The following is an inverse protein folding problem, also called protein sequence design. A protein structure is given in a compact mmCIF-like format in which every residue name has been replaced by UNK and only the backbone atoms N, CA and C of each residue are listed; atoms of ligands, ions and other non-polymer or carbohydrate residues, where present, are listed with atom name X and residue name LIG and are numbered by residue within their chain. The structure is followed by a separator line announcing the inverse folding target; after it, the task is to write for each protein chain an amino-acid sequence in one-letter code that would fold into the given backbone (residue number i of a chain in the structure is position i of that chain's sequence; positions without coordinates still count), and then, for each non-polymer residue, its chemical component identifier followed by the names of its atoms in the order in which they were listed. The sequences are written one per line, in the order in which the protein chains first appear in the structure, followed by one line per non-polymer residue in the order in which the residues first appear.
data_IF_531150779434
#
_entry.id   IF_531150779434
#
_cell.length_a   1.000
_cell.length_b   1.000
_cell.length_c   1.000
_cell.angle_alpha   90.00
_cell.angle_beta   90.00
_cell.angle_gamma   90.00
#
_symmetry.space_group_name_H-M   'P 1'
#
loop_
_entity.id
_entity.type
_entity.pdbx_description
1 polymer ?
#
# COMPACT_ATOMS: atom_id res chain seq x y z
N UNK A 1 -7.38 -50.33 49.27
CA UNK A 1 -7.17 -48.86 48.90
C UNK A 1 -8.28 -47.85 48.54
N UNK A 2 -8.96 -46.97 49.37
CA UNK A 2 -10.01 -46.54 49.58
C UNK A 2 -10.61 -45.85 48.47
N UNK A 3 -11.14 -46.39 47.31
CA UNK A 3 -11.46 -45.34 45.95
C UNK A 3 -11.98 -44.20 46.32
N UNK A 4 -13.35 -43.82 47.44
CA UNK A 4 -13.73 -43.15 47.89
C UNK A 4 -12.45 -41.68 48.03
N UNK A 5 -11.46 -42.20 48.16
CA UNK A 5 -10.21 -41.11 48.63
C UNK A 5 -9.62 -40.53 47.10
N UNK A 6 -9.69 -41.43 46.51
CA UNK A 6 -8.90 -41.43 45.13
C UNK A 6 -10.01 -40.36 44.08
N UNK A 7 -10.97 -40.19 43.88
CA UNK A 7 -12.13 -39.65 43.28
C UNK A 7 -11.97 -38.43 42.89
N UNK A 8 -11.64 -37.24 44.39
CA UNK A 8 -11.45 -36.22 44.07
C UNK A 8 -10.29 -35.91 43.12
N UNK A 9 -9.14 -36.58 43.10
CA UNK A 9 -7.98 -36.26 42.86
C UNK A 9 -7.95 -36.60 41.40
N UNK A 10 -8.98 -37.62 40.84
CA UNK A 10 -8.60 -38.01 39.73
C UNK A 10 -9.53 -36.99 39.17
N UNK A 11 -10.92 -36.88 39.36
CA UNK A 11 -11.61 -35.90 38.49
C UNK A 11 -11.17 -33.95 38.52
N UNK A 12 -10.20 -33.84 39.56
CA UNK A 12 -9.47 -32.69 39.31
C UNK A 12 -8.37 -32.54 38.06
N UNK A 13 -7.42 -33.84 38.52
CA UNK A 13 -6.48 -34.03 37.04
C UNK A 13 -7.58 -33.57 35.93
N UNK A 14 -8.82 -34.57 35.79
CA UNK A 14 -9.32 -34.66 34.83
C UNK A 14 -9.75 -33.08 34.01
N UNK A 15 -10.57 -32.12 35.30
CA UNK A 15 -10.69 -31.04 34.66
C UNK A 15 -9.94 -30.01 34.37
N UNK A 16 -8.44 -30.14 34.80
CA UNK A 16 -7.29 -29.08 34.47
C UNK A 16 -6.74 -29.43 33.11
N UNK A 17 -6.77 -30.83 32.68
CA UNK A 17 -6.73 -31.26 31.22
C UNK A 17 -7.68 -30.95 30.60
N UNK A 18 -8.62 -30.99 30.83
CA UNK A 18 -9.99 -30.44 30.11
C UNK A 18 -9.85 -28.65 29.92
N UNK A 19 -9.69 -28.00 30.78
CA UNK A 19 -9.64 -26.65 30.96
C UNK A 19 -8.52 -26.52 30.47
N UNK A 20 -7.29 -27.06 30.37
CA UNK A 20 -5.95 -26.70 29.09
C UNK A 20 -6.47 -26.78 28.07
N UNK A 21 -7.42 -27.44 27.77
CA UNK A 21 -7.54 -28.40 25.99
C UNK A 21 -8.56 -27.68 25.90
N UNK A 22 -9.48 -26.74 26.60
CA UNK A 22 -10.43 -25.78 25.87
C UNK A 22 -9.95 -24.36 25.34
N UNK A 23 -9.06 -23.77 26.45
CA UNK A 23 -8.51 -22.83 26.97
C UNK A 23 -7.23 -22.33 25.38
N UNK A 24 -6.81 -23.57 25.21
CA UNK A 24 -5.40 -23.94 23.79
C UNK A 24 -6.99 -23.85 22.61
N UNK A 25 -8.20 -24.41 22.98
CA UNK A 25 -8.79 -24.15 21.42
C UNK A 25 -9.04 -22.62 21.64
N UNK A 26 -9.74 -21.96 22.35
CA UNK A 26 -9.51 -20.78 22.64
C UNK A 26 -8.74 -19.61 21.73
N UNK A 27 -7.85 -19.79 22.26
CA UNK A 27 -6.56 -19.29 21.55
C UNK A 27 -6.71 -19.05 20.35
N UNK A 28 -6.29 -20.63 19.91
CA UNK A 28 -5.93 -21.10 18.77
C UNK A 28 -7.40 -20.95 17.75
N UNK A 29 -9.03 -20.68 18.27
CA UNK A 29 -9.73 -20.49 17.45
C UNK A 29 -9.70 -18.88 17.35
N UNK A 30 -9.34 -17.82 18.13
CA UNK A 30 -9.29 -16.59 18.09
C UNK A 30 -7.90 -16.18 17.15
N UNK A 31 -7.16 -16.80 16.73
CA UNK A 31 -6.09 -16.77 15.98
C UNK A 31 -6.30 -16.89 14.84
N UNK A 32 -7.37 -18.41 14.51
CA UNK A 32 -7.56 -18.68 13.20
C UNK A 32 -9.04 -17.86 13.18
N UNK A 33 -9.54 -16.86 13.78
CA UNK A 33 -10.46 -16.00 13.41
C UNK A 33 -10.16 -14.54 13.27
N UNK A 34 -8.87 -13.99 13.94
CA UNK A 34 -8.26 -13.03 13.38
C UNK A 34 -7.45 -13.26 11.84
N UNK A 35 -6.69 -14.44 11.49
CA UNK A 35 -6.80 -14.78 10.30
C UNK A 35 -7.65 -14.52 9.32
N UNK A 36 -8.36 -15.26 9.80
CA UNK A 36 -9.54 -15.39 8.20
C UNK A 36 -10.41 -14.03 8.50
N UNK A 37 -10.60 -12.77 9.59
CA UNK A 37 -10.67 -11.75 9.54
C UNK A 37 -9.98 -10.65 8.66
N UNK A 38 -8.80 -10.83 9.31
CA UNK A 38 -8.25 -9.85 8.25
C UNK A 38 -7.92 -10.67 6.83
N UNK A 39 -8.20 -12.32 6.55
CA UNK A 39 -8.17 -12.47 5.35
C UNK A 39 -9.59 -12.11 4.21
N UNK A 40 -10.65 -12.08 5.38
CA UNK A 40 -11.72 -12.00 4.67
C UNK A 40 -11.98 -10.11 4.34
N UNK A 41 -11.49 -9.43 5.57
CA UNK A 41 -11.23 -8.17 4.90
C UNK A 41 -10.43 -7.35 3.88
N UNK A 42 -9.05 -8.50 4.06
CA UNK A 42 -8.14 -8.12 2.74
C UNK A 42 -9.09 -8.46 1.52
N UNK A 43 -10.05 -9.49 1.26
CA UNK A 43 -10.38 -10.02 -0.10
C UNK A 43 -11.36 -8.74 0.00
N UNK A 44 -12.06 -8.30 0.88
CA UNK A 44 -13.02 -7.21 0.73
C UNK A 44 -12.72 -5.98 0.20
N UNK A 45 -11.37 -5.49 0.32
CA UNK A 45 -10.72 -4.07 0.38
C UNK A 45 -9.45 -4.59 -0.92
N UNK A 46 -9.15 -6.14 -1.36
CA UNK A 46 -8.68 -6.63 -2.65
C UNK A 46 -9.49 -6.37 -3.55
N UNK A 47 -10.32 -5.47 -3.65
CA UNK A 47 -11.56 -5.58 -5.03
C UNK A 47 -10.50 -4.38 -5.97
N UNK A 48 -9.88 -5.44 -7.00
CA UNK A 48 -9.32 -4.83 -7.99
C UNK A 48 -9.18 -3.74 -8.27
N UNK A 49 -10.58 -3.24 -7.91
CA UNK A 49 -10.90 -1.73 -8.44
C UNK A 49 -10.01 -0.65 -6.84
N UNK A 50 -10.42 -1.11 -6.07
CA UNK A 50 -9.36 -0.36 -5.02
C UNK A 50 -8.13 0.00 -4.66
N UNK A 51 -7.64 -1.15 -5.41
CA UNK A 51 -5.66 -1.00 -5.80
C UNK A 51 -5.76 -0.41 -6.51
N UNK A 52 -6.70 -0.13 -7.72
CA UNK A 52 -6.62 0.71 -8.84
C UNK A 52 -6.82 2.32 -8.47
N UNK A 53 -7.49 2.16 -8.20
CA UNK A 53 -7.97 3.43 -7.10
C UNK A 53 -7.20 4.31 -6.47
N UNK A 54 -6.58 3.71 -5.57
CA UNK A 54 -5.83 4.66 -4.75
C UNK A 54 -3.78 4.53 -5.35
N UNK A 55 -3.65 3.28 -6.41
CA UNK A 55 -2.80 3.60 -6.83
C UNK A 55 -3.00 4.98 -8.20
N UNK A 56 -3.82 5.42 -8.68
CA UNK A 56 -4.34 6.46 -9.38
C UNK A 56 -4.32 7.35 -8.61
N UNK A 57 -4.65 7.89 -7.53
CA UNK A 57 -5.13 8.91 -6.46
C UNK A 57 -3.65 9.52 -5.96
N UNK A 58 -2.44 8.37 -5.68
CA UNK A 58 -1.59 8.52 -5.63
C UNK A 58 -0.81 9.15 -6.82
N UNK A 59 -0.80 8.91 -8.21
CA UNK A 59 -0.06 9.62 -9.14
C UNK A 59 -1.05 10.75 -9.54
N UNK A 60 -1.90 10.48 -9.01
CA UNK A 60 -2.58 12.42 -9.32
C UNK A 60 -2.13 13.23 -8.51
N UNK A 61 -2.46 12.63 -7.25
CA UNK A 61 -1.35 13.53 -5.79
C UNK A 61 -0.07 13.91 -6.21
N UNK A 62 0.74 13.19 -6.98
CA UNK A 62 2.52 13.67 -6.62
C UNK A 62 2.63 14.00 -8.13
N UNK A 63 1.99 14.01 -8.98
CA UNK A 63 2.30 14.64 -10.72
C UNK A 63 1.08 15.69 -10.85
N UNK A 64 0.48 15.62 -10.09
CA UNK A 64 -0.91 17.64 -10.49
C UNK A 64 -0.13 18.21 -9.57
N UNK A 65 0.50 19.13 -9.91
CA UNK A 65 0.77 20.17 -9.31
C UNK A 65 1.15 21.43 -10.17
N UNK A 66 1.17 22.78 -9.26
CA UNK A 66 1.59 24.01 -9.41
C UNK A 66 2.69 24.10 -9.46
N UNK A 67 3.86 24.94 -10.16
CA UNK A 67 5.57 25.34 -9.26
C UNK A 67 6.14 23.94 -9.04
N UNK A 68 5.95 23.29 -7.87
CA UNK A 68 6.78 22.40 -7.30
C UNK A 68 5.61 21.17 -6.93
N UNK A 69 6.21 19.61 -7.21
CA UNK A 69 5.41 18.90 -6.47
C UNK A 69 5.68 19.18 -4.59
N UNK A 70 4.79 18.71 -3.55
CA UNK A 70 4.35 18.89 -2.44
C UNK A 70 4.71 17.89 -2.01
N UNK A 71 5.04 17.10 -0.86
CA UNK A 71 5.00 16.10 -0.36
C UNK A 71 3.84 15.85 0.90
N UNK A 72 3.10 17.12 1.30
CA UNK A 72 1.87 17.23 1.74
C UNK A 72 1.06 16.60 0.99
N UNK A 73 0.87 16.41 -0.85
CA UNK A 73 -0.07 16.10 -1.94
C UNK A 73 -0.02 14.59 -1.40
N UNK A 74 0.55 13.84 -0.73
CA UNK A 74 0.90 12.39 -1.09
C UNK A 74 1.05 11.69 0.79
N UNK A 75 0.77 12.67 1.53
CA UNK A 75 0.71 12.36 2.85
C UNK A 75 -0.63 11.00 2.86
N UNK A 76 0.22 10.11 3.83
CA UNK A 76 -1.29 9.11 4.29
C UNK A 76 -1.44 8.12 2.80
N UNK A 77 -0.82 8.58 1.86
CA UNK A 77 -0.80 7.54 0.44
C UNK A 77 0.07 6.91 0.61
N UNK A 78 1.28 7.20 0.82
CA UNK A 78 2.81 6.27 0.88
C UNK A 78 3.42 6.45 2.05
N UNK A 79 4.46 5.32 2.14
CA UNK A 79 5.13 5.09 3.04
C UNK A 79 5.82 6.37 3.32
N UNK A 80 6.71 6.47 4.38
CA UNK A 80 7.73 8.13 4.95
C UNK A 80 8.72 7.70 3.72
N UNK A 81 9.39 6.53 4.03
CA UNK A 81 10.22 5.92 2.92
C UNK A 81 10.45 6.42 1.12
N UNK A 82 9.00 6.06 1.07
CA UNK A 82 8.92 6.42 -0.63
C UNK A 82 9.20 7.71 -1.05
N UNK A 83 8.29 8.65 0.47
CA UNK A 83 8.30 10.41 0.55
C UNK A 83 9.76 10.99 0.76
N UNK A 84 10.21 10.15 1.46
CA UNK A 84 11.58 10.59 1.35
C UNK A 84 12.59 10.38 -0.07
N UNK A 85 12.12 8.79 -0.83
CA UNK A 85 13.40 9.32 -2.06
C UNK A 85 12.47 9.89 -2.97
N UNK A 86 11.15 9.73 -3.42
CA UNK A 86 10.97 11.00 -4.07
C UNK A 86 11.21 12.19 -4.19
N UNK A 87 11.18 12.91 -2.88
CA UNK A 87 11.40 14.10 -2.73
C UNK A 87 13.05 14.69 -2.40
N UNK A 88 13.51 13.63 -2.23
CA UNK A 88 15.43 14.09 -2.24
C UNK A 88 16.10 15.19 -3.31
N UNK A 89 15.67 14.77 -4.18
CA UNK A 89 16.01 15.56 -5.10
C UNK A 89 15.33 17.09 -5.26
N UNK A 90 14.23 17.39 -4.91
CA UNK A 90 13.68 18.82 -5.02
C UNK A 90 14.29 19.08 -3.97
N UNK A 91 14.20 18.67 -2.45
CA UNK A 91 14.35 19.51 -1.36
C UNK A 91 16.02 19.65 -1.35
N UNK A 92 17.06 19.00 -2.08
CA UNK A 92 18.35 20.19 -2.41
C UNK A 92 17.88 21.05 -3.56
N UNK A 93 17.46 20.76 -4.38
CA UNK A 93 16.79 22.11 -5.22
C UNK A 93 16.41 22.91 -4.70
N UNK A 94 15.72 22.77 -3.72
CA UNK A 94 14.68 23.99 -2.96
C UNK A 94 15.80 25.04 -2.00
N UNK A 95 17.15 24.21 -1.78
CA UNK A 95 18.22 24.98 -1.00
C UNK A 95 19.38 25.33 -1.89
N UNK A 96 18.89 25.41 -3.41
CA UNK A 96 20.06 26.12 -4.28
C UNK A 96 19.46 26.53 -5.15
N UNK A 97 18.04 26.21 -5.36
CA UNK A 97 17.75 27.27 -6.75
C UNK A 97 16.15 27.59 -6.44
N UNK A 98 15.95 29.05 -6.56
CA UNK A 98 14.50 29.57 -6.58
C UNK A 98 13.96 29.54 -7.74
N UNK A 99 12.79 29.68 -7.72
CA UNK A 99 12.27 29.64 -9.88
C UNK A 99 12.56 31.20 -9.48
N UNK A 100 12.10 31.33 -10.91
CA UNK A 100 12.31 32.71 -11.78
C UNK A 100 10.71 32.74 -11.32
N UNK A 101 10.24 34.39 -10.93
CA UNK A 101 9.00 34.51 -10.32
C UNK A 101 8.13 34.66 -11.88
N UNK A 102 8.66 34.66 -13.05
CA UNK A 102 8.01 34.91 -14.66
C UNK A 102 7.63 33.53 -14.93
N UNK A 103 8.05 32.68 -14.25
CA UNK A 103 8.02 31.40 -14.72
C UNK A 103 6.48 30.48 -14.37
N UNK A 104 6.03 30.50 -15.02
CA UNK A 104 4.86 29.70 -15.46
C UNK A 104 4.85 28.01 -15.59
N UNK A 105 5.06 27.34 -14.35
CA UNK A 105 5.00 25.78 -14.41
C UNK A 105 3.90 25.05 -14.32
N UNK A 106 3.45 24.21 -14.71
CA UNK A 106 2.44 22.88 -13.97
C UNK A 106 2.57 21.91 -14.65
N UNK A 107 1.95 20.96 -13.72
CA UNK A 107 2.44 19.32 -14.03
C UNK A 107 0.92 18.94 -13.77
N UNK A 108 0.60 17.88 -14.77
CA UNK A 108 -1.00 17.37 -14.45
C UNK A 108 -1.08 15.73 -15.34
N UNK A 109 -1.57 15.05 -15.51
CA UNK A 109 -1.27 13.49 -15.90
C UNK A 109 -3.03 12.64 -16.54
N UNK A 110 -2.82 12.82 -17.73
CA UNK A 110 -4.11 12.35 -18.32
C UNK A 110 -3.70 10.45 -18.66
N UNK A 111 -5.13 10.34 -19.24
CA UNK A 111 -4.88 8.97 -19.57
C UNK A 111 -4.22 7.38 -18.95
N UNK A 112 -4.69 7.82 -17.35
CA UNK A 112 -4.14 7.15 -16.67
C UNK A 112 -4.69 5.20 -16.83
N UNK A 113 -3.98 4.33 -16.72
CA UNK A 113 -4.58 2.94 -17.05
C UNK A 113 -3.55 2.41 -15.55
N UNK A 114 -4.67 1.36 -15.12
CA UNK A 114 -3.52 0.45 -14.07
C UNK A 114 -3.90 -0.86 -14.10
N UNK A 115 -3.33 -1.51 -14.52
CA UNK A 115 -3.05 -3.47 -14.74
C UNK A 115 -2.67 -3.46 -13.21
N UNK A 116 -3.48 -4.04 -12.65
CA UNK A 116 -3.40 -4.84 -11.32
C UNK A 116 -2.88 -6.17 -11.75
N UNK A 117 -1.87 -6.66 -11.30
CA UNK A 117 -0.92 -8.25 -11.22
C UNK A 117 -1.40 -9.27 -9.82
N UNK A 118 -1.98 -9.77 -10.00
CA UNK A 118 -2.91 -10.65 -9.13
C UNK A 118 -1.76 -10.96 -8.14
N UNK A 119 -1.36 -10.39 -6.70
CA UNK A 119 -0.47 -11.35 -5.93
C UNK A 119 -1.01 -12.82 -5.24
N UNK A 120 -0.79 -13.41 -4.47
CA UNK A 120 -1.51 -14.69 -4.44
C UNK A 120 -1.23 -14.40 -2.77
N UNK A 121 -1.02 -12.91 -2.28
CA UNK A 121 -1.17 -12.49 -0.43
C UNK A 121 -2.02 -11.53 -0.72
N UNK A 122 -3.31 -11.66 0.07
CA UNK A 122 -4.01 -10.92 -0.12
C UNK A 122 -4.00 -9.37 0.24
N UNK A 123 -2.87 -9.34 1.06
CA UNK A 123 -2.53 -7.80 1.79
C UNK A 123 -1.34 -6.99 0.87
N UNK A 124 -1.00 -7.40 -0.18
CA UNK A 124 -0.32 -6.99 -0.71
C UNK A 124 -0.48 -7.00 -2.11
N UNK A 125 -0.04 -5.91 -3.29
CA UNK A 125 -0.38 -5.78 -4.31
C UNK A 125 0.99 -5.29 -4.74
N UNK A 126 0.81 -5.95 -6.75
CA UNK A 126 1.66 -5.52 -7.35
C UNK A 126 0.63 -4.45 -8.75
N UNK A 127 0.96 -3.33 -8.69
CA UNK A 127 0.58 -2.94 -10.15
C UNK A 127 1.10 -2.22 -11.21
N UNK A 128 0.90 -2.38 -12.51
CA UNK A 128 1.70 -1.30 -12.88
C UNK A 128 0.32 0.07 -14.20
N UNK A 129 1.46 1.16 -14.09
CA UNK A 129 0.94 2.13 -14.39
C UNK A 129 1.18 2.42 -15.73
N UNK A 130 0.42 3.14 -16.97
CA UNK A 130 0.75 4.04 -17.72
C UNK A 130 0.25 4.88 -17.86
N UNK A 131 0.46 5.92 -17.75
CA UNK A 131 0.06 7.93 -17.89
C UNK A 131 0.63 8.60 -19.30
N UNK A 132 -0.32 9.68 -19.32
CA UNK A 132 0.42 10.64 -20.00
C UNK A 132 0.77 11.80 -18.92
N UNK A 133 2.03 12.10 -18.58
CA UNK A 133 2.43 13.47 -17.94
C UNK A 133 2.36 15.07 -19.09
N UNK A 134 1.84 15.45 -18.32
CA UNK A 134 1.76 17.04 -19.31
C UNK A 134 2.36 17.92 -18.83
N UNK A 135 2.85 18.73 -19.07
CA UNK A 135 4.44 19.51 -18.35
C UNK A 135 3.95 21.03 -19.23
N UNK A 136 3.34 21.82 -18.63
CA UNK A 136 3.10 22.79 -19.14
C UNK A 136 4.16 24.50 -18.43
N UNK A 137 4.89 24.60 -20.11
CA UNK A 137 5.82 26.13 -19.16
C UNK A 137 5.78 26.68 -19.81
N UNK A 138 5.55 28.15 -19.35
CA UNK A 138 4.99 29.53 -20.02
C UNK A 138 3.60 29.21 -21.41
N UNK A 139 2.65 28.98 -20.80
CA UNK A 139 1.59 28.33 -21.90
C UNK A 139 1.92 26.85 -22.78
N UNK A 140 3.23 26.95 -22.95
CA UNK A 140 3.91 25.38 -23.65
C UNK A 140 3.56 24.26 -23.02
N UNK A 141 3.28 23.28 -23.93
CA UNK A 141 2.27 22.12 -23.50
C UNK A 141 3.82 21.16 -23.71
N UNK A 142 4.48 20.40 -23.24
CA UNK A 142 5.10 18.99 -23.04
C UNK A 142 4.45 17.99 -23.19
N UNK A 143 3.96 17.02 -23.78
CA UNK A 143 3.41 15.07 -23.58
C UNK A 143 4.78 14.08 -23.36
N UNK A 144 4.61 13.33 -22.20
CA UNK A 144 5.22 12.19 -21.85
C UNK A 144 4.97 11.71 -21.61
N UNK A 145 4.86 9.88 -22.29
CA UNK A 145 4.38 8.77 -21.78
C UNK A 145 5.05 7.98 -20.51
N UNK A 146 4.33 7.66 -19.71
CA UNK A 146 5.42 7.36 -18.58
C UNK A 146 4.34 6.07 -18.23
N UNK A 147 5.33 4.84 -17.86
CA UNK A 147 5.33 3.59 -17.20
C UNK A 147 5.99 3.36 -15.91
N UNK A 148 5.16 3.14 -14.47
CA UNK A 148 5.54 3.00 -13.49
C UNK A 148 5.25 1.42 -12.79
N UNK A 149 5.72 0.79 -11.91
CA UNK A 149 5.45 -0.10 -11.23
C UNK A 149 5.35 0.49 -9.71
N UNK A 150 4.77 0.14 -8.91
CA UNK A 150 4.13 0.56 -7.59
C UNK A 150 3.19 -0.38 -6.94
N UNK A 151 3.89 -0.67 -5.64
CA UNK A 151 3.77 -1.67 -4.58
C UNK A 151 2.65 -1.18 -3.62
N UNK A 152 1.82 -1.97 -3.14
CA UNK A 152 1.24 -1.24 -2.32
C UNK A 152 0.72 -2.65 -1.33
N UNK A 153 0.41 -2.01 0.16
CA UNK A 153 0.52 -2.86 0.94
C UNK A 153 -1.33 -2.26 2.26
N UNK A 154 -1.60 -2.94 2.41
CA UNK A 154 -3.05 -2.88 3.26
C UNK A 154 -2.08 -2.48 4.37
N UNK A 155 -2.45 -1.50 4.95
CA UNK A 155 -2.43 -1.17 6.27
C UNK A 155 -3.60 -0.37 6.74
N UNK A 156 -4.51 -0.33 7.81
CA UNK A 156 -5.29 -0.05 8.53
C UNK A 156 -6.52 0.37 7.72
N UNK A 157 -6.59 -0.56 6.96
CA UNK A 157 -7.70 -0.89 5.82
C UNK A 157 -7.88 0.59 4.45
N UNK A 158 -6.84 0.53 4.40
CA UNK A 158 -6.19 1.16 3.49
C UNK A 158 -4.88 1.05 2.28
N UNK A 159 -4.56 1.06 1.07
CA UNK A 159 -3.95 0.87 0.45
C UNK A 159 -2.64 1.86 0.41
N UNK A 160 -1.49 1.26 1.06
CA UNK A 160 -0.43 2.59 0.90
C UNK A 160 0.60 1.83 -0.14
N UNK A 161 0.92 3.13 -0.95
CA UNK A 161 2.31 2.64 -1.89
C UNK A 161 3.48 2.62 -0.86
N UNK A 162 4.07 1.26 -1.10
CA UNK A 162 5.14 0.80 -0.42
C UNK A 162 6.45 1.07 -1.26
N UNK A 163 6.29 1.40 -2.56
CA UNK A 163 7.63 1.11 -3.63
C UNK A 163 6.65 1.97 -4.86
N UNK A 164 7.41 2.40 -5.56
CA UNK A 164 7.47 3.29 -6.68
C UNK A 164 8.56 3.73 -7.67
N UNK A 165 8.56 3.26 -8.40
CA UNK A 165 9.71 3.54 -9.49
C UNK A 165 8.77 3.38 -11.24
N UNK A 166 9.61 4.53 -11.52
CA UNK A 166 9.22 4.63 -13.12
C UNK A 166 10.18 3.81 -14.46
N UNK A 167 9.56 3.11 -14.90
CA UNK A 167 9.97 2.36 -15.95
C UNK A 167 10.35 3.06 -17.48
N UNK A 168 11.62 2.86 -17.88
CA UNK A 168 11.73 2.90 -19.37
C UNK A 168 10.87 2.07 -20.29
N UNK A 169 10.98 0.87 -19.84
CA UNK A 169 9.86 0.06 -20.93
C UNK A 169 9.69 -1.03 -20.07
N UNK A 170 8.07 -1.44 -20.25
CA UNK A 170 7.57 -2.69 -19.89
C UNK A 170 7.93 -3.76 -19.83
N UNK A 171 8.98 -4.25 -21.02
CA UNK A 171 9.63 -5.32 -20.20
C UNK A 171 10.48 -5.88 -18.74
N UNK A 172 10.76 -4.76 -18.28
CA UNK A 172 11.74 -4.62 -16.85
C UNK A 172 10.14 -4.79 -15.52
N UNK A 173 8.94 -5.27 -16.18
CA UNK A 173 7.55 -5.11 -15.02
C UNK A 173 8.35 -6.65 -14.79
N UNK A 174 8.42 -7.12 -13.11
CA UNK A 174 8.40 -8.31 -12.67
C UNK A 174 7.60 -8.50 -12.01
N UNK A 175 6.59 -8.68 -12.49
CA UNK A 175 5.35 -9.48 -12.19
C UNK A 175 5.39 -10.79 -12.52
N UNK A 176 5.51 -11.44 -11.43
CA UNK A 176 5.15 -13.17 -11.73
C UNK A 176 3.80 -13.13 -11.71
#
# INVERSE_FOLDING_TARGET
MNFKQILPYVLLIAALIFGGYQFKQHQDLKDEFSKLDNKYNALSSNSKVEVQDDAINFLEAFYTYKDRPKRENINGLTTKEVQDTLFQTYEVLDKEFEMPKDLEYKSEIENVTVYHARDEYDTKAKVLATFESIITINGKKSHSKSIAEINLELKNKKWIITQYKTLNDVSNFEGN
#
